data_IF_595037626720
#
_entry.id   IF_595037626720
#
_cell.length_a   1.000
_cell.length_b   1.000
_cell.length_c   1.000
_cell.angle_alpha   90.00
_cell.angle_beta   90.00
_cell.angle_gamma   90.00
#
_symmetry.space_group_name_H-M   'P 1'
#
loop_
_entity.id
_entity.type
_entity.pdbx_description
1 polymer ?
#
# COMPACT_ATOMS: atom_id res chain seq x y z
N UNK A 1 -62.38 24.76 56.53
CA UNK A 1 -61.06 23.99 56.17
C UNK A 1 -61.32 23.97 54.55
N UNK A 2 -60.54 24.25 53.71
CA UNK A 2 -61.05 23.32 52.11
C UNK A 2 -59.66 23.74 51.82
N UNK A 3 -58.66 22.14 51.21
CA UNK A 3 -56.93 22.33 50.83
C UNK A 3 -56.99 22.64 49.27
N UNK A 4 -56.44 23.54 49.31
CA UNK A 4 -55.98 24.05 47.71
C UNK A 4 -55.08 22.99 47.37
N UNK A 5 -55.50 22.58 45.81
CA UNK A 5 -54.69 22.05 45.02
C UNK A 5 -54.40 22.38 44.26
N UNK A 6 -52.43 22.65 44.20
CA UNK A 6 -52.14 23.09 43.38
C UNK A 6 -51.59 22.36 42.29
N UNK A 7 -52.02 22.33 41.08
CA UNK A 7 -51.79 21.55 39.94
C UNK A 7 -50.77 22.70 39.17
N UNK A 8 -49.66 21.84 39.49
CA UNK A 8 -48.03 22.31 38.29
C UNK A 8 -48.67 21.41 36.75
N UNK A 9 -48.55 22.56 36.29
CA UNK A 9 -48.27 22.39 34.48
C UNK A 9 -47.13 22.35 33.98
N UNK A 10 -46.95 21.25 33.51
CA UNK A 10 -44.98 21.16 32.73
C UNK A 10 -45.55 21.48 31.93
N UNK A 11 -45.41 22.28 31.07
CA UNK A 11 -45.02 22.43 29.47
C UNK A 11 -44.11 21.27 28.81
N UNK A 12 -45.29 20.68 28.06
CA UNK A 12 -44.75 19.49 27.14
C UNK A 12 -44.25 20.37 25.74
N UNK A 13 -43.25 20.72 25.96
CA UNK A 13 -41.99 21.37 24.78
C UNK A 13 -41.40 20.27 23.88
N UNK A 14 -42.29 19.38 23.24
CA UNK A 14 -42.43 18.52 22.19
C UNK A 14 -41.12 19.47 20.87
N UNK A 15 -39.89 19.92 21.40
CA UNK A 15 -39.39 20.08 20.35
C UNK A 15 -39.00 19.67 18.98
N UNK A 16 -39.13 19.51 18.05
CA UNK A 16 -38.52 18.17 16.95
C UNK A 16 -37.26 18.51 16.98
N UNK A 17 -36.39 17.84 17.71
CA UNK A 17 -35.23 17.43 17.35
C UNK A 17 -34.74 16.90 15.84
N UNK A 18 -35.17 17.90 14.69
CA UNK A 18 -34.53 17.08 13.17
C UNK A 18 -32.96 17.05 13.47
N UNK A 19 -32.55 16.01 13.15
CA UNK A 19 -31.00 15.26 13.07
C UNK A 19 -30.73 16.18 12.17
N UNK A 20 -29.71 17.15 12.80
CA UNK A 20 -28.89 17.78 11.74
C UNK A 20 -27.40 16.76 10.84
N UNK A 21 -27.97 16.05 10.61
CA UNK A 21 -26.72 14.94 9.54
C UNK A 21 -26.09 16.11 9.35
N UNK A 22 -24.87 16.32 9.65
CA UNK A 22 -23.88 16.56 8.78
C UNK A 22 -23.71 15.88 7.98
N UNK A 23 -24.55 16.59 6.71
CA UNK A 23 -23.73 15.98 5.29
C UNK A 23 -22.45 16.36 5.14
N UNK A 24 -21.63 15.22 5.06
CA UNK A 24 -20.42 15.40 4.61
C UNK A 24 -20.55 15.50 3.46
N UNK A 25 -19.81 16.84 2.90
CA UNK A 25 -19.56 17.57 1.93
C UNK A 25 -20.10 16.40 0.51
N UNK A 26 -21.48 16.50 0.03
CA UNK A 26 -21.71 15.48 -0.98
C UNK A 26 -20.04 16.00 -1.73
N UNK A 27 -19.69 14.53 -2.18
CA UNK A 27 -18.59 14.21 -2.96
C UNK A 27 -18.80 14.89 -4.17
N UNK A 28 -18.46 16.17 -4.97
CA UNK A 28 -18.93 16.43 -5.96
C UNK A 28 -18.17 15.15 -7.03
N UNK A 29 -19.25 14.72 -7.62
CA UNK A 29 -19.29 13.00 -8.93
C UNK A 29 -18.23 13.83 -9.59
N UNK A 30 -17.63 15.15 -9.77
CA UNK A 30 -16.87 15.78 -10.92
C UNK A 30 -15.42 15.81 -10.11
N UNK A 31 -15.24 15.52 -8.78
CA UNK A 31 -13.75 15.60 -8.40
C UNK A 31 -12.89 13.92 -8.84
N UNK A 32 -12.02 14.44 -9.28
CA UNK A 32 -11.12 12.95 -9.50
C UNK A 32 -10.91 12.08 -8.60
N UNK A 33 -11.29 10.96 -8.45
CA UNK A 33 -11.31 9.63 -7.70
C UNK A 33 -10.17 9.03 -7.91
N UNK A 34 -9.79 8.23 -7.09
CA UNK A 34 -8.68 6.92 -7.07
C UNK A 34 -9.91 6.03 -5.82
N UNK A 35 -10.11 4.55 -6.25
CA UNK A 35 -10.08 3.42 -5.45
C UNK A 35 -9.32 2.37 -5.20
N UNK A 36 -9.84 2.33 -4.04
CA UNK A 36 -8.72 0.45 -4.30
C UNK A 36 -9.77 -0.43 -3.54
N UNK A 37 -9.76 -1.67 -3.61
CA UNK A 37 -10.46 -2.64 -3.02
C UNK A 37 -9.55 -3.68 -2.02
N UNK A 38 -9.54 -4.60 -1.10
CA UNK A 38 -9.01 -6.02 -1.26
C UNK A 38 -9.88 -7.10 -1.29
N UNK A 39 -9.33 -7.50 -1.71
CA UNK A 39 -10.47 -8.95 -1.93
C UNK A 39 -10.44 -9.78 -0.81
N UNK A 40 -11.58 -10.71 -0.25
CA UNK A 40 -10.73 -11.86 0.39
C UNK A 40 -10.06 -12.85 0.52
N UNK A 41 -9.44 -13.47 1.09
CA UNK A 41 -8.09 -14.32 0.74
C UNK A 41 -8.84 -16.07 0.50
N UNK A 42 -8.43 -15.89 -1.12
CA UNK A 42 -9.01 -17.45 -2.04
C UNK A 42 -8.28 -18.27 -1.31
N UNK A 43 -8.41 -19.35 -1.31
CA UNK A 43 -7.55 -20.64 -1.00
C UNK A 43 -7.85 -21.70 -1.85
N UNK A 44 -6.73 -22.12 -2.52
CA UNK A 44 -6.65 -23.50 -3.23
C UNK A 44 -6.18 -24.69 -3.09
N UNK A 45 -6.09 -26.10 -3.14
CA UNK A 45 -4.77 -26.64 -3.60
C UNK A 45 -4.28 -26.83 -4.73
N UNK A 46 -2.49 -26.73 -4.00
CA UNK A 46 -1.88 -27.04 -5.22
C UNK A 46 -1.90 -28.14 -6.09
N UNK A 47 -1.74 -28.06 -7.18
CA UNK A 47 -1.55 -29.17 -8.03
C UNK A 47 -0.27 -29.06 -9.04
N UNK A 48 0.49 -30.01 -9.44
CA UNK A 48 1.52 -30.24 -10.42
C UNK A 48 3.19 -29.25 -9.51
N UNK A 49 3.00 -28.92 -8.60
CA UNK A 49 4.03 -28.24 -7.98
C UNK A 49 4.41 -29.25 -7.28
N UNK A 50 5.22 -30.76 -7.24
CA UNK A 50 6.09 -31.38 -6.70
C UNK A 50 5.37 -31.42 -5.46
N UNK A 51 6.70 -31.57 -4.59
CA UNK A 51 6.44 -31.82 -2.93
C UNK A 51 5.26 -30.77 -2.29
N UNK A 52 4.82 -29.64 -2.90
CA UNK A 52 4.06 -28.66 -2.57
C UNK A 52 2.81 -28.99 -3.12
N UNK A 53 2.19 -30.15 -3.89
CA UNK A 53 0.94 -30.63 -4.23
C UNK A 53 0.41 -31.23 -3.06
N UNK A 54 -1.27 -30.78 -3.55
CA UNK A 54 -2.13 -30.41 -1.83
C UNK A 54 -1.55 -29.60 -1.00
N UNK A 55 -0.45 -28.71 -0.74
CA UNK A 55 -0.54 -27.63 -0.12
C UNK A 55 -1.63 -26.42 -0.29
N UNK A 56 -1.97 -25.79 0.50
CA UNK A 56 -2.76 -24.51 0.03
C UNK A 56 -2.26 -23.76 -0.21
N UNK A 57 -2.72 -22.78 -1.07
CA UNK A 57 -2.47 -21.61 -2.01
C UNK A 57 -3.52 -20.56 -1.09
N UNK A 58 -2.65 -19.05 -0.92
CA UNK A 58 -3.36 -18.44 -0.68
C UNK A 58 -3.34 -17.12 -1.60
N UNK A 59 -4.32 -16.75 -2.10
CA UNK A 59 -4.13 -14.96 -2.70
C UNK A 59 -5.09 -14.20 -2.53
N UNK A 60 -4.87 -13.38 -2.40
CA UNK A 60 -5.19 -11.95 -2.45
C UNK A 60 -5.29 -10.99 -3.45
N UNK A 61 -5.94 -10.12 -4.05
CA UNK A 61 -6.34 -9.15 -5.01
C UNK A 61 -6.71 -7.66 -4.49
N UNK A 62 -5.92 -7.03 -4.93
CA UNK A 62 -6.00 -5.63 -4.49
C UNK A 62 -6.29 -4.73 -5.86
N UNK A 63 -7.61 -4.52 -6.55
CA UNK A 63 -7.47 -3.70 -7.76
C UNK A 63 -7.63 -2.45 -6.98
N UNK A 64 -6.79 -1.22 -7.96
CA UNK A 64 -6.62 -0.36 -7.81
C UNK A 64 -7.73 0.74 -9.34
N UNK A 65 -8.23 1.48 -9.06
CA UNK A 65 -9.07 2.28 -10.18
C UNK A 65 -8.98 3.94 -9.95
N UNK A 66 -7.63 4.20 -10.68
CA UNK A 66 -7.21 5.87 -10.72
C UNK A 66 -7.21 6.20 -12.01
N UNK A 67 -6.78 7.31 -12.85
CA UNK A 67 -6.41 7.37 -13.68
C UNK A 67 -7.47 6.87 -15.12
N UNK A 68 -6.60 6.81 -16.13
CA UNK A 68 -7.20 5.73 -17.22
C UNK A 68 -6.35 4.85 -17.54
N UNK A 69 -6.28 3.71 -16.52
CA UNK A 69 -5.51 2.38 -16.75
C UNK A 69 -5.63 1.77 -15.32
N UNK A 70 -6.33 0.84 -14.80
CA UNK A 70 -6.56 -0.41 -14.15
C UNK A 70 -4.80 -0.90 -13.50
N UNK A 71 -5.04 -0.84 -12.20
CA UNK A 71 -3.94 -1.60 -11.73
C UNK A 71 -4.30 -2.32 -10.84
N UNK A 72 -3.26 -3.22 -10.49
CA UNK A 72 -4.21 -4.07 -9.25
C UNK A 72 -2.75 -4.80 -8.59
N UNK A 73 -2.58 -4.94 -7.37
CA UNK A 73 -1.63 -5.90 -6.49
C UNK A 73 -2.06 -7.09 -5.71
N UNK A 74 -1.47 -8.27 -5.99
CA UNK A 74 -2.07 -9.34 -5.78
C UNK A 74 -0.77 -9.98 -4.67
N UNK A 75 -0.95 -10.53 -3.72
CA UNK A 75 -0.08 -11.12 -2.90
C UNK A 75 -0.70 -13.04 -3.10
N UNK A 76 0.19 -13.15 -3.02
CA UNK A 76 0.42 -15.04 -3.35
C UNK A 76 1.33 -15.70 -2.52
N UNK A 77 1.02 -16.99 -1.86
CA UNK A 77 1.92 -17.58 -1.15
C UNK A 77 1.30 -19.12 -0.79
N UNK A 78 2.26 -20.01 -0.93
CA UNK A 78 1.67 -21.80 -0.16
C UNK A 78 1.91 -21.21 0.88
N UNK A 79 0.82 -21.72 1.96
CA UNK A 79 0.44 -21.96 3.15
C UNK A 79 0.18 -23.01 3.89
N UNK A 80 1.25 -23.51 4.10
CA UNK A 80 0.81 -25.48 4.49
C UNK A 80 1.57 -25.45 5.95
N UNK A 81 0.92 -26.30 6.85
CA UNK A 81 1.78 -26.40 8.23
C UNK A 81 3.18 -27.21 7.77
N UNK A 82 3.18 -27.73 6.59
CA UNK A 82 4.25 -28.52 6.55
C UNK A 82 5.61 -27.62 6.41
N UNK A 83 5.31 -26.38 6.07
CA UNK A 83 6.41 -25.34 6.49
C UNK A 83 6.43 -24.50 7.75
N UNK A 84 5.90 -24.72 8.76
CA UNK A 84 6.09 -24.01 10.51
C UNK A 84 5.73 -22.73 10.04
N UNK A 85 5.98 -22.24 10.78
CA UNK A 85 5.82 -20.57 10.59
C UNK A 85 6.26 -19.80 9.56
N UNK A 86 6.73 -20.72 8.68
CA UNK A 86 7.05 -19.99 7.09
C UNK A 86 5.84 -19.96 6.26
N UNK A 87 6.19 -19.20 5.13
CA UNK A 87 5.49 -19.52 3.72
C UNK A 87 6.84 -19.69 2.75
N UNK A 88 5.69 -20.51 1.33
CA UNK A 88 6.72 -20.54 0.17
C UNK A 88 5.91 -19.81 -0.72
N UNK A 89 6.86 -18.55 -1.12
CA UNK A 89 6.60 -18.32 -2.08
C UNK A 89 6.98 -19.30 -3.88
N UNK A 90 5.97 -19.90 -4.43
CA UNK A 90 6.34 -20.63 -5.58
C UNK A 90 7.06 -19.92 -6.71
N UNK A 91 6.34 -18.43 -6.69
CA UNK A 91 6.55 -17.91 -7.89
C UNK A 91 7.14 -16.57 -7.38
N UNK A 92 6.98 -15.82 -6.96
CA UNK A 92 6.99 -14.75 -6.05
C UNK A 92 5.72 -14.37 -5.11
N UNK A 93 5.76 -13.28 -4.05
CA UNK A 93 4.96 -12.63 -3.35
C UNK A 93 4.08 -11.77 -3.60
N UNK A 94 4.74 -10.27 -3.76
CA UNK A 94 3.84 -9.28 -4.35
C UNK A 94 4.29 -9.46 -5.79
N UNK A 95 3.15 -9.39 -6.46
CA UNK A 95 2.57 -9.69 -7.92
C UNK A 95 1.74 -8.38 -8.55
N UNK A 96 1.80 -8.41 -9.66
CA UNK A 96 1.06 -6.97 -10.80
C UNK A 96 -0.14 -7.37 -11.75
N UNK A 97 -0.87 -7.95 -11.32
CA UNK A 97 -1.61 -8.65 -11.94
C UNK A 97 -2.40 -7.71 -13.35
N UNK A 98 -2.24 -6.59 -13.40
CA UNK A 98 -3.20 -5.43 -14.08
C UNK A 98 -2.27 -4.48 -14.19
N UNK A 99 -2.22 -3.12 -16.02
CA UNK A 99 -3.26 -4.02 -16.49
C UNK A 99 -2.72 -4.73 -17.38
N UNK A 100 -1.50 -5.48 -17.91
CA UNK A 100 -1.77 -6.81 -18.59
C UNK A 100 -0.79 -7.92 -17.79
N UNK A 101 -0.86 -8.72 -18.47
CA UNK A 101 -0.45 -10.03 -18.11
C UNK A 101 0.83 -9.97 -18.18
N UNK A 102 1.60 -9.47 -18.76
CA UNK A 102 3.02 -9.40 -19.10
C UNK A 102 3.41 -8.01 -18.66
N UNK A 103 4.56 -7.93 -18.81
CA UNK A 103 5.13 -6.56 -17.98
C UNK A 103 5.19 -6.71 -16.75
N UNK A 104 4.95 -6.57 -15.75
CA UNK A 104 5.06 -6.42 -14.43
C UNK A 104 4.62 -8.16 -13.79
N UNK A 105 5.53 -8.76 -13.48
CA UNK A 105 4.82 -10.45 -12.59
C UNK A 105 3.77 -10.41 -12.17
N UNK A 106 2.93 -10.52 -12.18
CA UNK A 106 1.89 -10.92 -11.78
C UNK A 106 1.78 -12.28 -10.54
N UNK A 107 2.58 -12.79 -10.64
CA UNK A 107 2.93 -13.69 -9.31
C UNK A 107 3.82 -13.10 -8.71
N UNK A 108 4.72 -12.34 -8.88
CA UNK A 108 6.06 -12.06 -7.76
C UNK A 108 7.15 -10.88 -9.15
N UNK A 109 6.88 -9.83 -8.65
CA UNK A 109 7.66 -8.56 -9.60
C UNK A 109 7.97 -7.85 -8.42
N UNK A 110 7.67 -7.97 -7.17
CA UNK A 110 8.91 -7.04 -6.38
C UNK A 110 8.98 -7.81 -5.12
N UNK A 111 10.52 -7.92 -4.57
CA UNK A 111 11.10 -8.69 -3.82
C UNK A 111 11.75 -7.70 -2.18
N UNK A 112 12.11 -7.87 -1.30
CA UNK A 112 12.28 -7.37 -0.59
C UNK A 112 13.57 -8.42 0.16
N UNK A 113 14.73 -7.64 0.05
CA UNK A 113 15.58 -8.74 0.89
C UNK A 113 16.23 -8.12 2.35
N UNK A 114 16.74 -8.51 3.19
CA UNK A 114 17.14 -7.83 4.56
C UNK A 114 18.09 -8.92 5.23
N UNK A 115 19.59 -8.33 5.20
CA UNK A 115 20.22 -9.51 5.15
C UNK A 115 20.74 -10.70 4.60
N UNK A 116 20.18 -10.53 3.42
CA UNK A 116 20.27 -11.56 2.15
C UNK A 116 19.09 -12.77 2.46
N UNK A 117 17.93 -12.26 3.69
CA UNK A 117 16.82 -12.88 3.68
C UNK A 117 15.78 -12.10 3.14
N UNK A 118 15.17 -12.92 2.08
CA UNK A 118 13.77 -12.37 1.55
C UNK A 118 12.31 -12.68 2.42
N UNK A 119 11.97 -11.38 2.50
CA UNK A 119 10.86 -11.06 3.49
C UNK A 119 9.21 -11.85 3.12
N UNK A 120 9.42 -12.18 1.87
CA UNK A 120 8.66 -13.70 1.50
C UNK A 120 8.76 -14.74 1.72
N UNK A 121 9.45 -15.07 2.64
CA UNK A 121 9.83 -16.21 3.77
C UNK A 121 8.47 -16.35 4.71
N UNK A 122 8.49 -15.11 5.28
CA UNK A 122 7.16 -14.63 6.33
C UNK A 122 6.08 -14.53 5.54
N UNK A 123 5.22 -14.87 6.54
CA UNK A 123 3.25 -14.87 6.05
C UNK A 123 3.27 -13.26 6.10
N UNK A 124 2.58 -12.88 5.40
CA UNK A 124 2.15 -11.48 5.09
C UNK A 124 0.92 -11.33 6.66
N UNK A 125 1.78 -10.53 6.98
CA UNK A 125 0.65 -9.73 8.35
C UNK A 125 -0.46 -9.37 8.43
N UNK A 126 -0.56 -8.00 7.10
CA UNK A 126 -1.86 -7.28 6.65
C UNK A 126 -1.25 -7.12 5.42
N UNK A 127 -2.96 -7.15 4.64
CA UNK A 127 -3.46 -6.14 3.40
C UNK A 127 -4.59 -5.71 3.81
N UNK A 128 -4.53 -4.38 3.20
CA UNK A 128 -5.23 -3.20 4.08
C UNK A 128 -5.31 -2.16 3.18
N UNK A 129 -6.78 -1.88 3.17
CA UNK A 129 -6.63 -0.53 2.39
C UNK A 129 -6.58 0.39 3.47
N UNK A 130 -5.75 1.84 3.11
CA UNK A 130 -5.76 2.67 4.47
C UNK A 130 -6.56 4.10 3.42
N UNK A 131 -6.35 4.15 2.64
CA UNK A 131 -7.09 5.14 2.09
C UNK A 131 -7.95 4.91 0.73
N UNK A 132 -9.16 5.78 0.32
CA UNK A 132 -9.69 5.24 -0.88
C UNK A 132 -11.12 6.90 -0.83
N UNK A 133 -10.93 7.00 -2.48
CA UNK A 133 -11.34 8.76 -2.30
C UNK A 133 -10.59 9.25 -3.14
N UNK A 134 -9.96 10.58 -2.68
CA UNK A 134 -9.36 11.71 -3.63
C UNK A 134 -7.59 10.55 -3.86
N UNK A 135 -7.52 9.86 -2.99
CA UNK A 135 -6.26 9.19 -3.85
C UNK A 135 -6.82 7.83 -3.12
N UNK A 136 -5.77 6.77 -3.36
CA UNK A 136 -5.58 5.06 -3.58
C UNK A 136 -4.57 5.08 -3.01
N UNK A 137 -4.45 4.32 -1.35
CA UNK A 137 -3.40 3.68 -0.42
C UNK A 137 -3.94 2.35 -0.43
N UNK A 138 -2.71 1.49 -0.78
CA UNK A 138 -2.69 0.18 -0.31
C UNK A 138 -1.75 -0.44 1.10
N UNK A 139 -1.81 -1.17 1.94
CA UNK A 139 -1.26 -1.20 2.32
C UNK A 139 -0.79 -3.08 2.50
N UNK A 140 0.73 -3.63 2.55
CA UNK A 140 1.08 -4.78 3.00
C UNK A 140 2.37 -4.79 4.10
N UNK A 141 1.91 -5.23 5.22
CA UNK A 141 3.33 -5.27 6.49
C UNK A 141 3.26 -7.14 6.58
N UNK A 142 4.69 -7.11 6.73
CA UNK A 142 5.05 -7.73 7.35
C UNK A 142 6.16 -7.78 8.49
N UNK A 143 6.13 -8.72 9.65
CA UNK A 143 6.34 -8.66 10.97
C UNK A 143 7.58 -9.75 10.63
N UNK A 144 8.71 -9.37 10.02
CA UNK A 144 9.39 -10.40 9.25
C UNK A 144 10.71 -9.91 10.97
N UNK A 145 11.57 -11.11 11.46
CA UNK A 145 11.99 -11.33 12.57
C UNK A 145 13.15 -10.11 12.15
N UNK A 146 13.71 -9.88 11.58
CA UNK A 146 14.96 -8.52 11.25
C UNK A 146 14.19 -7.35 11.52
N UNK A 147 12.68 -7.16 11.37
CA UNK A 147 12.54 -5.77 11.01
C UNK A 147 10.58 -5.73 10.65
N UNK A 148 9.67 -4.85 11.20
CA UNK A 148 8.30 -5.21 10.31
C UNK A 148 8.57 -3.91 9.01
N UNK A 149 8.19 -4.63 7.65
CA UNK A 149 7.94 -4.35 6.92
C UNK A 149 6.96 -3.56 6.18
N UNK A 150 7.00 -2.66 5.78
CA UNK A 150 5.23 -2.17 4.96
C UNK A 150 6.22 -1.70 3.38
N UNK A 151 5.25 -2.40 2.86
CA UNK A 151 5.25 -2.12 1.30
C UNK A 151 3.50 -1.06 1.14
N UNK A 152 3.43 0.10 0.67
CA UNK A 152 2.40 0.62 0.67
C UNK A 152 2.35 1.16 -0.98
N UNK A 153 1.47 0.89 -1.59
CA UNK A 153 1.24 1.39 -2.83
C UNK A 153 0.08 2.55 -2.96
N UNK A 154 0.49 3.49 -3.48
CA UNK A 154 -0.27 4.97 -3.77
C UNK A 154 -0.66 5.44 -5.52
N UNK A 155 -1.65 5.08 -5.70
CA UNK A 155 -2.61 5.93 -6.71
C UNK A 155 -3.34 6.99 -6.35
N UNK A 156 -2.88 7.72 -7.59
CA UNK A 156 -3.34 9.27 -7.60
C UNK A 156 -4.30 9.92 -9.07
N UNK A 157 -5.41 10.19 -8.54
CA UNK A 157 -6.71 9.89 -9.53
C UNK A 157 -6.54 10.46 -11.41
N UNK A 158 -5.08 11.30 -11.21
CA UNK A 158 -4.98 12.04 -12.30
C UNK A 158 -3.68 12.05 -12.60
N UNK A 159 -3.14 10.68 -12.52
CA UNK A 159 -1.54 10.17 -12.97
C UNK A 159 -2.03 8.07 -13.38
N UNK A 160 -1.21 7.78 -14.03
CA UNK A 160 -0.98 6.36 -14.67
C UNK A 160 -0.02 5.34 -14.53
N UNK A 161 1.01 5.72 -13.51
CA UNK A 161 1.63 5.41 -12.98
C UNK A 161 1.18 5.15 -11.09
N UNK A 162 2.29 3.90 -10.78
CA UNK A 162 1.95 2.94 -9.36
C UNK A 162 2.70 3.84 -8.46
N UNK A 163 3.01 4.41 -7.28
CA UNK A 163 3.58 4.94 -6.36
C UNK A 163 4.07 3.77 -5.51
N UNK A 164 5.11 3.84 -4.70
CA UNK A 164 5.37 2.76 -3.70
C UNK A 164 6.46 3.56 -2.81
N UNK A 165 6.03 3.01 -1.42
CA UNK A 165 6.69 3.33 -0.62
C UNK A 165 7.15 1.72 0.67
N UNK A 166 8.53 1.72 0.25
CA UNK A 166 8.94 0.72 1.29
C UNK A 166 9.39 1.32 2.69
N UNK A 167 8.96 0.92 3.92
CA UNK A 167 9.20 1.37 5.11
C UNK A 167 9.94 -0.12 5.88
N UNK A 168 10.91 0.28 6.71
CA UNK A 168 11.28 -0.48 7.86
C UNK A 168 11.19 -0.15 8.93
N UNK A 169 11.05 -0.48 10.06
CA UNK A 169 11.46 -0.41 11.46
C UNK A 169 12.47 -1.49 11.84
N UNK A 170 13.77 -1.30 12.10
CA UNK A 170 14.47 -3.03 12.23
C UNK A 170 14.19 -2.97 13.75
N UNK A 171 14.21 -4.26 13.70
CA UNK A 171 14.22 -5.07 15.21
C UNK A 171 16.18 -5.63 15.62
N UNK A 172 16.72 -5.56 14.42
CA UNK A 172 18.24 -5.82 14.42
C UNK A 172 19.06 -5.00 13.41
N UNK A 173 20.29 -4.78 13.35
CA UNK A 173 21.24 -4.31 12.98
C UNK A 173 21.33 -4.96 11.30
N UNK A 174 20.69 -3.87 10.25
CA UNK A 174 20.74 -4.52 8.70
C UNK A 174 22.39 -4.31 8.29
N UNK A 175 22.97 -4.89 7.50
CA UNK A 175 23.90 -5.16 7.00
C UNK A 175 23.46 -4.90 5.26
N UNK A 176 22.45 -5.65 4.70
CA UNK A 176 22.71 -5.18 3.28
C UNK A 176 20.60 -5.41 3.35
N UNK A 177 20.61 -4.57 2.30
CA UNK A 177 18.85 -4.32 2.09
C UNK A 177 18.72 -3.50 0.95
N UNK A 178 18.18 -4.90 0.02
CA UNK A 178 17.80 -5.08 -1.42
C UNK A 178 16.22 -5.04 -1.68
N UNK A 179 15.90 -4.40 -2.96
CA UNK A 179 15.08 -4.38 -3.39
C UNK A 179 15.22 -5.26 -4.91
N UNK A 180 14.43 -6.04 -4.96
CA UNK A 180 14.63 -6.27 -6.44
C UNK A 180 13.17 -6.61 -7.08
N UNK A 181 13.25 -6.13 -8.50
CA UNK A 181 11.88 -6.54 -9.71
C UNK A 181 12.30 -7.51 -10.39
N UNK A 182 11.02 -7.92 -10.71
CA UNK A 182 11.04 -8.78 -12.35
C UNK A 182 9.69 -8.10 -13.27
N UNK A 183 10.02 -8.34 -14.32
CA UNK A 183 9.17 -8.24 -15.76
C UNK A 183 9.25 -8.99 -16.80
N UNK A 184 8.51 -8.90 -17.46
CA UNK A 184 8.54 -9.87 -19.07
C UNK A 184 7.82 -8.71 -19.65
N UNK A 185 8.97 -7.76 -20.25
CA UNK A 185 8.46 -6.73 -20.83
C UNK A 185 7.73 -6.63 -22.39
N UNK A 186 6.47 -6.30 -23.07
CA UNK A 186 6.12 -6.63 -23.63
C UNK A 186 5.14 -8.27 -24.51
N UNK A 187 5.86 -9.38 -23.51
CA UNK A 187 5.62 -10.35 -24.06
C UNK A 187 6.42 -11.87 -23.46
N UNK A 188 5.63 -12.74 -23.45
CA UNK A 188 6.02 -14.23 -22.70
C UNK A 188 6.93 -14.94 -23.68
N UNK A 189 7.63 -14.66 -24.14
CA UNK A 189 9.38 -15.31 -25.05
C UNK A 189 9.27 -16.60 -24.56
N UNK A 190 9.60 -17.14 -23.72
CA UNK A 190 9.82 -18.41 -23.72
C UNK A 190 8.81 -19.07 -23.88
N UNK A 191 7.94 -18.95 -22.81
CA UNK A 191 6.42 -19.95 -22.77
C UNK A 191 6.19 -20.00 -24.07
N UNK A 192 6.25 -19.10 -25.39
CA UNK A 192 6.09 -19.20 -26.79
C UNK A 192 7.55 -19.77 -27.55
N UNK A 193 8.38 -20.17 -27.45
CA UNK A 193 9.68 -20.14 -27.85
C UNK A 193 10.18 -18.95 -28.44
N UNK A 194 10.17 -18.20 -28.23
CA UNK A 194 10.46 -16.85 -29.37
C UNK A 194 11.35 -16.15 -28.72
N UNK A 195 12.33 -15.20 -29.37
CA UNK A 195 13.39 -14.17 -29.06
C UNK A 195 12.71 -12.98 -29.05
N UNK A 196 12.76 -11.98 -28.25
CA UNK A 196 12.40 -10.82 -27.93
C UNK A 196 13.52 -9.76 -28.61
N UNK A 197 14.81 -10.20 -28.37
CA UNK A 197 15.64 -8.95 -28.47
C UNK A 197 15.31 -7.87 -27.31
N UNK A 198 15.56 -8.49 -25.53
CA UNK A 198 15.06 -7.20 -24.64
C UNK A 198 16.04 -5.91 -24.60
N UNK A 199 15.28 -5.38 -23.77
CA UNK A 199 16.56 -4.11 -24.05
C UNK A 199 16.17 -3.83 -22.92
N UNK A 200 17.04 -2.91 -21.98
CA UNK A 200 16.20 -1.64 -20.72
C UNK A 200 17.00 -0.22 -21.34
N UNK A 201 16.71 0.58 -21.33
CA UNK A 201 16.79 1.96 -21.22
C UNK A 201 16.68 2.74 -20.36
N UNK A 202 17.70 3.43 -19.61
CA UNK A 202 18.15 4.41 -18.78
C UNK A 202 18.83 5.52 -18.80
N UNK A 203 18.84 6.17 -18.10
CA UNK A 203 19.50 7.84 -18.17
C UNK A 203 20.95 7.75 -18.90
N UNK A 204 21.64 6.58 -18.07
CA UNK A 204 23.03 6.22 -18.42
C UNK A 204 23.56 5.55 -19.53
N UNK A 205 22.57 4.53 -20.10
CA UNK A 205 23.15 3.20 -20.41
C UNK A 205 21.70 2.66 -21.56
N UNK A 206 22.09 2.14 -22.58
CA UNK A 206 21.29 1.13 -23.25
C UNK A 206 21.63 -0.48 -22.53
N UNK A 207 20.99 -1.16 -22.15
CA UNK A 207 21.43 -2.87 -21.59
C UNK A 207 20.73 -3.58 -22.67
N UNK A 208 21.27 -3.97 -23.69
CA UNK A 208 20.78 -5.23 -24.20
C UNK A 208 20.54 -6.71 -23.88
N UNK A 209 19.98 -7.60 -23.84
CA UNK A 209 19.84 -8.67 -23.89
C UNK A 209 21.20 -9.66 -23.52
N UNK A 210 21.11 -10.19 -22.90
CA UNK A 210 22.24 -11.51 -22.26
C UNK A 210 23.61 -10.24 -22.11
N UNK A 211 23.16 -9.14 -21.87
CA UNK A 211 24.76 -8.47 -20.90
C UNK A 211 24.23 -7.64 -19.61
N UNK A 212 24.21 -8.36 -18.64
CA UNK A 212 24.10 -8.07 -17.62
C UNK A 212 24.81 -6.86 -17.36
N UNK A 213 24.25 -5.37 -16.87
CA UNK A 213 24.77 -4.37 -16.22
C UNK A 213 24.76 -3.66 -15.06
N UNK A 214 25.63 -3.00 -14.22
CA UNK A 214 25.63 -2.57 -12.60
C UNK A 214 25.57 -1.19 -13.08
N UNK A 215 25.01 -0.39 -12.70
CA UNK A 215 24.89 1.29 -12.45
C UNK A 215 24.77 2.21 -11.14
N UNK A 216 26.00 3.14 -11.19
CA UNK A 216 25.07 3.73 -9.84
C UNK A 216 23.68 4.76 -10.66
N UNK A 217 23.04 4.76 -8.84
CA UNK A 217 21.40 4.66 -9.14
C UNK A 217 21.28 6.17 -9.51
N UNK A 218 22.05 7.38 -9.42
CA UNK A 218 22.39 8.62 -10.65
C UNK A 218 22.31 8.09 -12.07
N UNK A 219 22.65 7.47 -12.55
CA UNK A 219 22.73 7.14 -14.15
C UNK A 219 21.62 5.83 -14.34
N UNK A 220 21.02 5.42 -13.18
CA UNK A 220 19.69 4.23 -13.18
C UNK A 220 18.45 4.66 -12.80
N UNK A 221 17.93 6.23 -12.15
CA UNK A 221 17.25 6.52 -11.29
C UNK A 221 15.86 5.98 -11.93
N UNK A 222 15.70 5.71 -13.75
CA UNK A 222 14.80 5.16 -14.23
C UNK A 222 15.06 4.49 -15.25
N UNK A 223 14.17 3.38 -15.65
CA UNK A 223 14.38 2.63 -16.74
C UNK A 223 13.27 2.07 -17.76
N UNK A 224 12.97 2.38 -18.72
CA UNK A 224 12.07 1.57 -19.40
C UNK A 224 12.53 0.48 -20.02
N UNK A 225 11.85 -0.88 -19.69
CA UNK A 225 12.27 -1.79 -20.17
C UNK A 225 10.88 -2.97 -21.26
N UNK A 226 11.39 -3.42 -22.22
CA UNK A 226 10.84 -2.61 -23.71
C UNK A 226 11.74 -4.03 -24.53
N UNK A 227 10.74 -4.36 -25.74
CA UNK A 227 11.41 -5.53 -26.15
C UNK A 227 11.41 -5.22 -28.25
N UNK A 228 12.48 -5.32 -28.85
CA UNK A 228 12.64 -4.63 -30.02
C UNK A 228 11.35 -5.44 -30.82
N UNK A 229 11.29 -6.74 -30.66
CA UNK A 229 10.56 -8.08 -31.40
C UNK A 229 9.23 -7.29 -31.60
N UNK A 230 8.93 -7.94 -30.68
CA UNK A 230 7.32 -7.04 -29.92
C UNK A 230 6.88 -6.00 -29.32
N UNK A 231 7.27 -5.15 -30.16
CA UNK A 231 7.42 -3.91 -30.34
C UNK A 231 5.72 -4.01 -30.68
N UNK A 232 4.27 -2.86 -30.44
CA UNK A 232 3.45 -2.44 -30.83
C UNK A 232 3.57 -1.50 -32.03
N UNK A 233 4.37 -1.27 -32.27
CA UNK A 233 4.43 -0.44 -33.49
C UNK A 233 5.05 -1.34 -35.03
N UNK A 234 5.03 -2.61 -34.44
CA UNK A 234 5.90 -3.70 -35.76
C UNK A 234 4.25 -4.29 -35.33
N UNK A 235 3.39 -3.75 -34.87
CA UNK A 235 1.50 -4.58 -34.74
C UNK A 235 1.57 -6.03 -33.83
N UNK A 236 2.55 -6.31 -32.81
CA UNK A 236 2.72 -7.18 -31.63
C UNK A 236 3.04 -6.53 -30.52
N UNK A 237 2.91 -7.50 -29.46
CA UNK A 237 3.54 -6.79 -27.93
C UNK A 237 2.06 -6.19 -27.62
N UNK A 238 2.24 -6.29 -26.01
CA UNK A 238 1.29 -5.69 -25.36
C UNK A 238 1.75 -4.35 -25.13
N UNK A 239 3.19 -4.04 -25.16
CA UNK A 239 3.93 -2.71 -24.78
C UNK A 239 4.83 -2.65 -23.59
N UNK A 240 5.57 -1.46 -23.63
CA UNK A 240 6.76 -1.57 -22.51
C UNK A 240 6.26 -1.65 -21.21
N UNK A 241 7.12 -1.30 -19.90
CA UNK A 241 6.94 -1.01 -19.01
C UNK A 241 8.01 -0.35 -18.44
N UNK A 242 7.99 0.67 -17.15
CA UNK A 242 8.94 1.26 -16.67
C UNK A 242 8.94 1.63 -14.93
N UNK A 243 10.00 1.89 -14.54
CA UNK A 243 10.37 1.60 -13.18
C UNK A 243 11.44 2.82 -12.88
N UNK A 244 11.23 3.76 -11.91
CA UNK A 244 11.88 4.88 -11.58
C UNK A 244 11.84 4.47 -9.85
N UNK A 245 13.26 5.10 -9.51
CA UNK A 245 13.44 5.36 -8.29
C UNK A 245 14.11 6.55 -7.55
N UNK A 246 14.62 7.15 -6.14
CA UNK A 246 15.14 8.15 -6.06
C UNK A 246 16.55 7.80 -5.51
N UNK A 247 17.53 8.45 -6.47
CA UNK A 247 18.63 8.04 -6.69
C UNK A 247 19.48 8.49 -5.79
N UNK A 248 19.54 9.49 -4.63
CA UNK A 248 19.95 9.58 -3.58
C UNK A 248 19.64 8.61 -2.16
N UNK A 249 18.27 7.69 -2.56
CA UNK A 249 18.19 6.81 -1.79
C UNK A 249 18.82 5.28 -1.64
N UNK A 250 19.11 5.12 -3.42
CA UNK A 250 20.11 3.79 -3.76
C UNK A 250 21.31 4.38 -3.82
N UNK A 251 22.29 3.04 -3.59
CA UNK A 251 23.49 3.25 -4.24
C UNK A 251 23.48 2.72 -5.87
N UNK A 252 22.98 1.75 -6.17
CA UNK A 252 23.74 1.09 -7.55
C UNK A 252 22.28 -0.10 -7.73
N UNK A 253 22.10 -0.01 -8.96
CA UNK A 253 20.72 -0.81 -9.48
C UNK A 253 21.78 -1.64 -10.78
N UNK A 254 21.52 -2.54 -10.59
CA UNK A 254 21.87 -4.41 -10.90
C UNK A 254 20.49 -4.64 -12.08
N UNK A 255 20.73 -4.40 -13.81
CA UNK A 255 19.93 -4.82 -14.74
C UNK A 255 20.55 -6.26 -15.24
N UNK A 256 19.85 -7.21 -15.66
CA UNK A 256 19.80 -9.02 -15.85
C UNK A 256 18.69 -9.00 -16.86
N UNK A 257 18.98 -8.38 -18.56
CA UNK A 257 17.82 -8.59 -19.28
C UNK A 257 17.94 -10.41 -19.89
N UNK A 258 17.54 -10.99 -19.32
CA UNK A 258 18.04 -12.56 -20.13
C UNK A 258 16.62 -12.85 -21.11
N UNK A 259 16.55 -13.86 -21.87
CA UNK A 259 15.63 -14.30 -22.81
C UNK A 259 14.16 -14.41 -22.40
N UNK A 260 14.09 -14.32 -20.94
CA UNK A 260 12.74 -14.64 -20.35
C UNK A 260 12.30 -13.90 -19.33
N UNK A 261 12.63 -13.78 -17.88
CA UNK A 261 12.65 -12.14 -17.45
C UNK A 261 13.62 -11.50 -17.53
N UNK A 262 13.20 -9.84 -17.39
CA UNK A 262 14.00 -9.59 -16.74
C UNK A 262 13.84 -8.69 -15.28
N UNK A 263 15.36 -9.07 -14.70
CA UNK A 263 15.31 -9.04 -13.52
C UNK A 263 16.60 -7.46 -12.90
N UNK A 264 15.38 -6.67 -11.92
CA UNK A 264 16.07 -5.25 -11.16
C UNK A 264 16.59 -5.83 -10.15
N UNK A 265 18.13 -5.61 -9.67
CA UNK A 265 17.94 -5.49 -8.41
C UNK A 265 18.60 -4.01 -7.53
N UNK A 266 17.90 -3.60 -6.99
CA UNK A 266 18.72 -1.91 -6.74
C UNK A 266 19.27 -2.45 -4.89
N UNK A 267 20.41 -2.06 -5.08
CA UNK A 267 21.25 -1.63 -3.56
C UNK A 267 20.64 -0.52 -3.09
N UNK A 268 20.64 -0.76 -1.64
CA UNK A 268 20.47 0.67 -1.17
C UNK A 268 21.19 0.49 0.22
N UNK A 269 21.91 1.76 0.78
CA UNK A 269 22.39 2.19 2.46
C UNK A 269 21.46 0.67 3.26
N UNK A 270 22.12 0.66 4.31
CA UNK A 270 21.51 -0.01 5.24
C UNK A 270 20.73 0.46 6.25
N UNK A 271 21.38 1.61 6.52
CA UNK A 271 20.45 2.51 7.16
C UNK A 271 19.33 3.10 6.91
N UNK A 272 18.74 3.23 5.93
CA UNK A 272 17.58 3.63 5.17
C UNK A 272 16.69 3.03 5.75
N UNK A 273 15.51 4.20 5.97
CA UNK A 273 14.26 3.21 6.64
C UNK A 273 12.94 3.76 5.40
N UNK A 274 13.10 4.46 4.65
CA UNK A 274 12.07 4.80 3.65
C UNK A 274 13.07 4.70 2.37
N UNK A 275 12.03 3.80 1.07
CA UNK A 275 12.16 3.99 -0.58
C UNK A 275 11.23 3.82 -1.27
N UNK A 276 11.46 4.84 -2.09
CA UNK A 276 10.55 5.40 -3.35
C UNK A 276 10.80 4.44 -4.34
N UNK A 277 9.60 4.14 -4.78
CA UNK A 277 9.67 3.69 -6.43
C UNK A 277 8.79 4.09 -6.98
N UNK A 278 8.40 4.34 -8.49
CA UNK A 278 7.12 4.53 -9.02
C UNK A 278 7.12 3.08 -10.01
N UNK A 279 5.86 2.70 -10.53
CA UNK A 279 5.84 1.45 -11.57
C UNK A 279 4.96 2.19 -12.42
N UNK A 280 5.12 1.90 -13.58
CA UNK A 280 4.56 2.11 -14.90
C UNK A 280 4.39 0.73 -16.03
N UNK A 281 3.44 0.61 -16.45
CA UNK A 281 2.56 -0.09 -17.62
C UNK A 281 2.24 0.40 -18.78
N UNK A 282 2.35 0.49 -19.82
CA UNK A 282 2.06 0.92 -21.12
C UNK A 282 1.54 0.38 -22.19
N UNK A 283 0.46 -0.32 -21.92
CA UNK A 283 -0.22 -1.06 -22.64
C UNK A 283 -0.57 -0.88 -23.66
N UNK A 284 -0.67 -0.78 -25.22
CA UNK A 284 -0.69 -0.54 -26.53
C UNK A 284 0.44 0.40 -26.83
N UNK A 285 1.59 0.71 -25.86
CA UNK A 285 2.45 1.62 -26.78
C UNK A 285 3.56 1.68 -27.81
N UNK A 286 3.94 2.12 -28.16
CA UNK A 286 5.37 1.95 -28.80
C UNK A 286 6.39 2.23 -27.79
N UNK A 287 7.10 1.19 -28.45
CA UNK A 287 8.79 1.41 -27.54
C UNK A 287 9.23 2.98 -28.02
N UNK A 288 9.00 3.61 -28.95
CA UNK A 288 9.53 4.67 -28.90
C UNK A 288 9.11 6.08 -28.56
N UNK A 289 7.55 5.74 -27.97
CA UNK A 289 6.58 7.06 -27.69
C UNK A 289 7.03 6.82 -26.40
N UNK A 290 6.94 5.87 -25.43
CA UNK A 290 7.04 5.52 -23.72
C UNK A 290 8.78 6.19 -23.70
N UNK A 291 9.68 5.99 -24.50
CA UNK A 291 11.00 6.49 -24.22
C UNK A 291 11.25 7.63 -24.41
N UNK A 292 10.35 8.29 -25.52
CA UNK A 292 10.77 10.10 -25.55
C UNK A 292 9.86 10.65 -24.44
N UNK A 293 8.46 9.80 -23.89
CA UNK A 293 7.78 10.35 -22.40
C UNK A 293 9.24 10.61 -21.45
N UNK A 294 9.66 9.18 -20.86
CA UNK A 294 10.16 9.27 -19.69
C UNK A 294 11.47 10.24 -19.88
N UNK A 295 11.96 10.53 -21.13
CA UNK A 295 13.21 10.98 -20.97
C UNK A 295 12.58 12.75 -21.22
N UNK A 296 11.54 13.27 -21.80
CA UNK A 296 11.32 14.10 -21.62
C UNK A 296 10.74 14.28 -19.81
N UNK A 297 9.57 13.55 -19.38
CA UNK A 297 9.32 14.01 -18.23
C UNK A 297 9.97 13.67 -17.08
N UNK A 298 10.77 12.48 -17.08
CA UNK A 298 11.28 11.88 -15.73
C UNK A 298 11.78 13.08 -14.53
N UNK A 299 12.06 13.93 -14.91
CA UNK A 299 12.67 15.06 -14.33
C UNK A 299 11.28 15.66 -13.21
N UNK A 300 10.22 15.56 -13.88
CA UNK A 300 9.35 15.80 -13.17
C UNK A 300 8.74 14.61 -12.20
N UNK A 301 8.60 13.84 -13.43
CA UNK A 301 8.45 12.37 -12.45
C UNK A 301 9.12 12.11 -10.83
N UNK A 302 10.24 12.12 -11.21
CA UNK A 302 11.49 12.11 -9.72
C UNK A 302 10.63 13.10 -8.98
N UNK A 303 10.96 14.55 -9.16
CA UNK A 303 9.99 15.31 -8.03
C UNK A 303 9.05 15.40 -7.48
N UNK A 304 7.85 14.70 -8.37
CA UNK A 304 6.51 13.95 -7.98
C UNK A 304 6.68 13.07 -6.76
N UNK A 305 7.72 12.02 -7.49
CA UNK A 305 8.24 10.84 -6.23
C UNK A 305 8.58 11.62 -5.12
N UNK A 306 9.50 12.06 -5.17
CA UNK A 306 10.17 12.78 -4.01
C UNK A 306 9.64 13.75 -2.70
N UNK A 307 8.21 14.00 -3.45
CA UNK A 307 7.64 15.23 -2.35
C UNK A 307 6.01 13.95 -2.57
N UNK A 308 5.56 13.10 -3.00
CA UNK A 308 4.73 12.36 -2.53
C UNK A 308 4.09 12.22 -1.25
N UNK A 309 3.25 12.43 -0.59
CA UNK A 309 2.94 12.18 0.32
C UNK A 309 1.94 10.69 1.01
N UNK A 310 2.92 9.65 1.67
CA UNK A 310 2.23 8.22 1.57
C UNK A 310 1.55 7.69 2.60
N UNK A 311 1.48 9.18 3.90
CA UNK A 311 1.08 9.15 4.83
C UNK A 311 -1.04 9.04 4.68
N UNK A 312 -1.81 7.84 5.43
CA UNK A 312 -2.96 8.14 5.20
C UNK A 312 -3.60 9.41 5.57
N UNK A 313 -5.06 10.16 5.15
CA UNK A 313 -5.12 11.04 5.97
C UNK A 313 -6.40 10.96 6.82
N UNK A 314 -6.32 9.71 7.33
CA UNK A 314 -7.00 9.49 8.70
C UNK A 314 -5.72 9.57 10.03
N UNK A 315 -4.38 9.00 9.40
CA UNK A 315 -3.19 9.34 10.13
C UNK A 315 -2.85 10.69 9.94
N UNK A 316 -2.91 11.59 9.45
CA UNK A 316 -2.04 12.87 9.38
C UNK A 316 -3.35 14.21 10.29
N UNK A 317 -4.25 13.54 9.69
CA UNK A 317 -5.60 14.16 10.67
C UNK A 317 -5.97 13.46 12.07
N UNK A 318 -4.86 12.86 12.60
CA UNK A 318 -5.15 12.57 13.67
C UNK A 318 -4.41 13.39 14.75
N UNK A 319 -5.06 14.05 15.90
CA UNK A 319 -4.54 14.51 17.27
C UNK A 319 -4.84 13.82 18.57
N UNK A 320 -3.93 12.59 18.48
CA UNK A 320 -3.49 11.74 19.77
C UNK A 320 -3.59 12.91 20.81
N UNK A 321 -3.29 13.90 20.86
CA UNK A 321 -4.06 15.04 22.31
C UNK A 321 -5.35 15.09 22.85
N UNK A 322 -6.06 15.65 21.59
CA UNK A 322 -7.49 15.66 21.65
C UNK A 322 -8.38 14.51 21.72
N UNK A 323 -7.70 13.78 20.77
CA UNK A 323 -8.45 12.04 21.41
C UNK A 323 -8.36 11.37 22.61
N UNK A 324 -7.18 11.87 23.72
CA UNK A 324 -7.33 11.82 24.97
C UNK A 324 -7.73 12.51 25.60
N UNK A 325 -7.96 14.01 25.45
CA UNK A 325 -8.96 14.27 26.11
C UNK A 325 -10.13 14.26 25.56
N UNK A 326 -10.49 14.11 24.84
CA UNK A 326 -12.19 13.20 24.41
C UNK A 326 -12.20 12.30 25.41
N UNK A 327 -12.14 10.93 25.43
CA UNK A 327 -12.01 10.07 26.12
C UNK A 327 -11.94 10.23 27.51
N UNK A 328 -10.88 11.20 27.93
CA UNK A 328 -10.89 11.76 29.33
C UNK A 328 -12.01 12.38 29.74
N UNK A 329 -12.47 13.01 28.98
CA UNK A 329 -13.66 14.07 28.84
C UNK A 329 -15.33 12.94 29.47
N UNK A 330 -15.45 11.79 28.37
CA UNK A 330 -16.06 11.00 28.27
C UNK A 330 -16.24 10.53 29.16
N UNK A 331 -14.86 9.68 30.20
CA UNK A 331 -14.81 8.93 31.57
C UNK A 331 -15.40 10.06 32.73
N UNK A 332 -15.02 11.65 32.45
CA UNK A 332 -15.61 12.20 33.79
C UNK A 332 -16.95 12.24 33.75
N UNK A 333 -18.26 12.24 32.54
CA UNK A 333 -19.30 12.18 32.30
C UNK A 333 -20.17 10.60 33.49
N UNK A 334 -20.54 11.19 34.73
CA UNK A 334 -21.22 9.91 34.68
C UNK A 334 -22.85 9.25 33.71
N UNK A 335 -23.00 10.33 32.95
CA UNK A 335 -24.21 9.64 32.31
C UNK A 335 -23.61 9.61 30.88
N UNK A 336 -22.49 9.19 30.30
CA UNK A 336 -21.48 8.99 28.92
C UNK A 336 -21.06 7.50 29.91
N UNK A 337 -20.51 7.07 30.94
CA UNK A 337 -20.16 6.29 31.19
C UNK A 337 -21.50 4.77 31.84
N UNK A 338 -22.45 5.59 32.18
CA UNK A 338 -23.70 4.65 32.58
C UNK A 338 -24.06 3.83 30.88
N UNK A 339 -24.10 5.20 29.75
CA UNK A 339 -24.74 4.46 29.01
C UNK A 339 -23.53 3.52 28.22
N UNK A 340 -22.12 4.05 28.08
CA UNK A 340 -21.32 3.70 27.25
C UNK A 340 -20.56 1.98 27.79
N UNK A 341 -20.62 1.69 28.99
CA UNK A 341 -20.50 0.99 29.93
C UNK A 341 -18.91 0.47 29.92
N UNK A 342 -18.97 -0.84 28.89
CA UNK A 342 -17.77 -1.34 28.81
C UNK A 342 -17.20 -0.94 28.09
N UNK A 343 -17.82 -0.38 26.70
CA UNK A 343 -17.07 0.51 25.78
C UNK A 343 -15.79 1.43 25.94
N UNK A 344 -16.08 1.80 26.99
CA UNK A 344 -15.26 3.23 27.57
C UNK A 344 -14.26 2.69 27.40
N UNK A 345 -14.15 1.21 28.58
CA UNK A 345 -13.15 0.81 29.07
C UNK A 345 -12.27 0.68 28.23
N UNK A 346 -12.75 0.15 26.60
CA UNK A 346 -11.99 -0.34 25.85
C UNK A 346 -11.51 0.38 24.61
N UNK A 347 -12.10 1.81 25.09
CA UNK A 347 -11.30 2.83 24.12
C UNK A 347 -10.60 3.25 24.89
N UNK A 348 -10.78 3.59 26.17
CA UNK A 348 -9.48 3.86 27.13
C UNK A 348 -8.22 3.23 27.25
N UNK A 349 -8.51 1.75 26.98
CA UNK A 349 -7.21 0.46 26.74
C UNK A 349 -6.76 0.95 25.84
N UNK A 350 -7.83 1.20 23.92
CA UNK A 350 -6.69 1.51 23.06
C UNK A 350 -6.34 2.63 23.09
N UNK A 351 -6.69 3.90 23.42
CA UNK A 351 -5.85 5.19 23.52
C UNK A 351 -4.71 5.04 24.25
N UNK A 352 -4.70 4.74 25.41
CA UNK A 352 -3.20 3.91 25.89
C UNK A 352 -2.34 2.94 25.38
N UNK A 353 -2.51 2.41 24.86
CA UNK A 353 -1.88 1.28 23.78
C UNK A 353 -1.64 2.23 22.00
N UNK A 354 -2.35 2.67 21.59
CA UNK A 354 -2.13 3.86 20.34
C UNK A 354 -1.12 4.46 19.99
N UNK A 355 -1.49 5.56 21.48
CA UNK A 355 -0.27 6.56 22.10
C UNK A 355 0.47 6.26 23.50
N UNK A 356 1.84 5.50 23.32
CA UNK A 356 2.38 5.13 24.59
C UNK A 356 2.65 7.05 25.18
N UNK A 357 2.54 7.07 26.65
CA UNK A 357 2.63 8.04 27.07
C UNK A 357 4.47 8.30 26.89
N UNK A 358 4.47 9.39 26.32
CA UNK A 358 6.12 9.72 25.77
C UNK A 358 6.79 10.07 24.49
N UNK A 359 5.60 9.48 23.68
CA UNK A 359 6.19 9.99 22.29
C UNK A 359 6.56 11.05 21.69
N UNK A 360 7.23 12.30 21.63
CA UNK A 360 7.52 13.20 21.60
C UNK A 360 7.07 13.46 20.45
N UNK A 361 6.39 14.79 20.26
CA UNK A 361 5.29 15.61 19.29
C UNK A 361 5.94 15.52 17.90
N UNK A 362 6.08 14.95 17.18
CA UNK A 362 6.89 15.13 15.82
C UNK A 362 7.84 14.00 15.60
N UNK A 363 7.98 13.25 16.15
CA UNK A 363 8.60 11.36 15.30
C UNK A 363 7.37 11.04 14.82
N UNK A 364 7.15 10.15 12.95
CA UNK A 364 6.73 9.47 12.78
C UNK A 364 5.98 8.20 13.69
N UNK A 365 5.19 7.61 13.29
CA UNK A 365 4.84 6.42 14.07
C UNK A 365 5.08 5.53 13.26
N UNK A 366 5.57 4.48 14.39
CA UNK A 366 6.02 3.65 13.69
C UNK A 366 4.87 2.24 12.90
N UNK A 367 5.38 1.62 12.00
CA UNK A 367 4.82 0.79 11.48
C UNK A 367 3.42 0.01 11.95
N UNK A 368 3.74 -0.90 12.73
CA UNK A 368 2.73 -1.64 13.72
C UNK A 368 1.55 -0.37 14.66
N UNK A 369 2.11 0.78 14.89
CA UNK A 369 1.38 1.33 15.61
C UNK A 369 0.20 2.06 14.33
N UNK A 370 0.97 2.73 13.94
CA UNK A 370 0.26 3.24 12.20
C UNK A 370 -0.56 1.90 11.67
N UNK A 371 -0.57 0.51 11.95
CA UNK A 371 -0.78 -0.68 11.49
C UNK A 371 -2.51 -0.74 12.37
N UNK A 372 -1.85 -0.39 13.90
CA UNK A 372 -3.17 -0.58 14.55
C UNK A 372 -4.33 0.40 14.28
N UNK A 373 -3.69 1.89 14.29
CA UNK A 373 -4.25 3.07 14.66
C UNK A 373 -5.43 2.23 12.65
N UNK A 374 -4.65 2.61 11.79
CA UNK A 374 -5.99 2.64 10.75
C UNK A 374 -7.08 1.17 11.11
N UNK A 375 -6.27 0.44 11.69
CA UNK A 375 -7.54 -0.93 11.83
C UNK A 375 -8.62 -0.43 12.73
N UNK A 376 -8.35 0.94 13.79
CA UNK A 376 -9.11 1.15 14.69
C UNK A 376 -9.77 2.03 14.44
N UNK A 377 -9.25 3.44 13.40
CA UNK A 377 -9.70 4.57 13.35
C UNK A 377 -11.21 4.56 13.05
N UNK A 378 -12.12 3.43 12.19
CA UNK A 378 -13.13 3.57 11.74
C UNK A 378 -14.19 3.39 13.24
N UNK A 379 -13.42 2.52 14.42
CA UNK A 379 -13.86 2.02 15.64
C UNK A 379 -14.32 3.40 16.41
N UNK A 380 -13.30 4.41 16.38
CA UNK A 380 -13.17 5.42 16.97
C UNK A 380 -13.97 6.36 17.08
N UNK A 381 -14.22 6.51 15.18
CA UNK A 381 -15.35 7.59 14.76
C UNK A 381 -16.71 7.46 15.07
N UNK A 382 -17.15 5.76 15.31
CA UNK A 382 -18.14 5.40 15.82
C UNK A 382 -18.21 5.71 17.38
N UNK A 383 -17.35 5.44 18.40
CA UNK A 383 -17.35 5.79 19.57
C UNK A 383 -17.72 6.88 20.02
N UNK A 384 -16.95 8.41 18.86
CA UNK A 384 -16.91 9.16 19.71
C UNK A 384 -18.95 9.64 18.94
N UNK A 385 -18.89 8.91 17.95
CA UNK A 385 -20.73 9.31 17.65
C UNK A 385 -21.40 8.78 18.87
N UNK A 386 -21.07 7.61 19.35
CA UNK A 386 -21.72 7.24 20.68
C UNK A 386 -21.79 8.11 21.97
N UNK A 387 -20.35 8.21 22.01
CA UNK A 387 -20.53 9.64 22.98
C UNK A 387 -20.93 10.78 23.15
N UNK A 388 -20.98 11.62 21.81
CA UNK A 388 -21.93 12.76 21.63
C UNK A 388 -23.46 12.18 21.27
N UNK A 389 -23.92 11.46 21.36
CA UNK A 389 -25.55 10.76 21.50
C UNK A 389 -25.63 10.28 22.86
N UNK A 390 -24.61 9.75 24.04
CA UNK A 390 -25.03 9.75 25.48
C UNK A 390 -25.23 10.82 25.63
N UNK A 391 -24.16 11.94 25.96
CA UNK A 391 -24.11 13.40 25.82
C UNK A 391 -25.50 14.37 25.74
N UNK A 392 -25.89 14.54 24.46
CA UNK A 392 -27.38 14.85 23.72
C UNK A 392 -28.03 14.34 24.58
N UNK A 393 -28.41 13.00 24.84
CA UNK A 393 -29.59 12.08 25.98
C UNK A 393 -29.31 12.44 27.36
N UNK A 394 -28.24 12.95 27.55
CA UNK A 394 -27.38 13.96 29.00
C UNK A 394 -28.59 14.88 29.04
N UNK A 395 -28.70 15.71 28.29
CA UNK A 395 -28.76 17.07 28.00
C UNK A 395 -27.49 18.11 28.32
N UNK A 396 -26.32 17.57 27.75
CA UNK A 396 -25.03 18.04 28.13
C UNK A 396 -24.65 18.76 26.67
#
# INVERSE_FOLDING_TARGET
MSPLRVSLRLPTLLAALIPLAVRAPADDPRRPSATVSVTPVQERALTGHGEHDGHRFHTRTAPFGFGAQPYAISYQACVDAAHGDQVVPLEGYIGMPQPCSTNWYHGGFLFVRLNGQDIGAAPLSSMAVAESGTRAILDMVWHHPLATVRVRFLGLPDHDGLFCEIALDPRQELTTLEVSARCYPSYFTSWNRRDGARRVQTPGALIEQGTPATLPASEAWWAVYYDEVFDVANGEGDGPCALALLPQEAAEVEFRPTDYPVETRITYPPDRRRLHLAFWEFPGSPNAEVLARLRADGTALRAELETADFTPAAVRALDLAALRADVDRATRSEAVRAYLGERLTEVQTWVAEAAPAGEPAGDPLSIEAEEKLLASVGKYYGFMWEVKLAELLAGL
#
